data_IF_253978337344
#
_entry.id   IF_253978337344
#
_cell.length_a   1.000
_cell.length_b   1.000
_cell.length_c   1.000
_cell.angle_alpha   90.00
_cell.angle_beta   90.00
_cell.angle_gamma   90.00
#
_symmetry.space_group_name_H-M   'P 1'
#
loop_
_entity.id
_entity.type
_entity.pdbx_description
1 polymer ?
#
# COMPACT_ATOMS: atom_id res chain seq x y z
N UNK A 1 30.63 -19.98 -18.49
CA UNK A 1 31.84 -20.36 -17.44
C UNK A 1 32.34 -19.20 -16.40
N UNK A 2 32.11 -18.59 -15.44
CA UNK A 2 31.60 -19.68 -14.33
C UNK A 2 30.82 -18.49 -13.05
N UNK A 3 29.50 -19.58 -13.00
CA UNK A 3 28.54 -18.26 -12.15
C UNK A 3 29.15 -19.01 -10.78
N UNK A 4 29.68 -18.23 -10.07
CA UNK A 4 29.80 -18.95 -8.62
C UNK A 4 29.95 -17.45 -7.68
N UNK A 5 28.53 -17.59 -7.80
CA UNK A 5 27.64 -16.72 -6.20
C UNK A 5 28.48 -17.90 -4.83
N UNK A 6 28.23 -17.57 -4.23
CA UNK A 6 27.89 -18.62 -2.84
C UNK A 6 26.81 -19.47 -2.59
N UNK A 7 26.71 -20.94 -2.10
CA UNK A 7 25.70 -21.18 -1.90
C UNK A 7 24.40 -20.62 -1.07
N UNK A 8 23.47 -20.14 -1.12
CA UNK A 8 22.30 -19.05 -0.90
C UNK A 8 22.11 -18.32 -2.24
N UNK A 9 22.06 -18.36 -3.20
CA UNK A 9 21.67 -17.59 -4.18
C UNK A 9 20.55 -17.47 -4.29
N UNK A 10 20.14 -15.86 -4.59
CA UNK A 10 19.27 -14.80 -4.16
C UNK A 10 17.66 -15.77 -4.97
N UNK A 11 17.68 -16.29 -5.56
CA UNK A 11 17.01 -17.35 -6.52
C UNK A 11 16.42 -18.45 -4.90
N UNK A 12 17.37 -19.06 -4.25
CA UNK A 12 16.82 -20.21 -2.99
C UNK A 12 16.59 -19.33 -2.28
N UNK A 13 16.48 -18.18 -2.03
CA UNK A 13 15.84 -17.23 -1.03
C UNK A 13 14.09 -16.53 -1.72
N UNK A 14 14.21 -16.79 -2.62
CA UNK A 14 12.92 -16.15 -3.54
C UNK A 14 11.92 -17.37 -3.62
N UNK A 15 12.79 -18.54 -3.61
CA UNK A 15 11.94 -19.94 -3.89
C UNK A 15 11.77 -20.93 -2.65
N UNK A 16 11.80 -20.21 -1.08
CA UNK A 16 11.69 -20.54 -0.19
C UNK A 16 9.80 -20.29 0.78
N UNK A 17 9.73 -18.85 -0.60
CA UNK A 17 8.34 -18.01 -0.04
C UNK A 17 6.81 -18.55 -1.31
N UNK A 18 7.57 -19.78 -2.18
CA UNK A 18 6.06 -20.01 -2.77
C UNK A 18 5.30 -21.51 -2.24
N UNK A 19 6.01 -21.85 -1.05
CA UNK A 19 5.42 -23.22 -0.40
C UNK A 19 5.49 -22.94 1.03
N UNK A 20 5.74 -21.83 1.56
CA UNK A 20 5.28 -21.39 2.98
C UNK A 20 3.10 -21.63 2.90
N UNK A 21 3.32 -22.96 3.60
CA UNK A 21 2.20 -23.01 4.10
C UNK A 21 1.18 -22.14 4.64
N UNK A 22 0.38 -21.74 4.11
CA UNK A 22 -0.28 -20.48 4.65
C UNK A 22 -1.59 -21.52 5.77
N UNK A 23 -1.86 -20.90 6.80
CA UNK A 23 -2.94 -21.90 7.57
C UNK A 23 -4.14 -21.22 7.13
N UNK A 24 -4.83 -22.31 6.97
CA UNK A 24 -6.27 -22.55 6.65
C UNK A 24 -7.18 -21.14 7.59
N UNK A 25 -6.84 -21.32 8.97
CA UNK A 25 -6.88 -20.43 10.02
C UNK A 25 -6.31 -18.74 9.92
N UNK A 26 -5.66 -18.48 9.34
CA UNK A 26 -4.87 -17.60 8.84
C UNK A 26 -5.95 -16.74 7.92
N UNK A 27 -6.14 -17.59 6.70
CA UNK A 27 -7.39 -16.80 5.64
C UNK A 27 -8.25 -16.60 6.74
N UNK A 28 -9.34 -17.46 7.21
CA UNK A 28 -10.36 -17.13 7.83
C UNK A 28 -10.14 -16.26 8.81
N UNK A 29 -9.06 -16.04 9.72
CA UNK A 29 -8.74 -14.35 10.45
C UNK A 29 -9.07 -13.46 9.04
N UNK A 30 -8.02 -13.13 8.28
CA UNK A 30 -7.96 -12.00 7.46
C UNK A 30 -9.52 -11.75 6.89
N UNK A 31 -9.87 -12.67 6.30
CA UNK A 31 -11.43 -12.81 5.71
C UNK A 31 -12.22 -12.22 6.63
N UNK A 32 -12.27 -12.62 7.88
CA UNK A 32 -13.27 -11.47 8.95
C UNK A 32 -13.40 -10.50 9.28
N UNK A 33 -11.97 -9.71 9.13
CA UNK A 33 -11.06 -8.17 8.98
C UNK A 33 -11.71 -8.02 8.09
N UNK A 34 -11.77 -8.39 6.98
CA UNK A 34 -12.12 -7.68 5.84
C UNK A 34 -13.45 -7.81 5.47
N UNK A 35 -14.40 -8.72 5.75
CA UNK A 35 -15.49 -8.59 5.80
C UNK A 35 -15.98 -7.70 7.15
N UNK A 36 -15.85 -7.47 7.94
CA UNK A 36 -15.89 -6.40 8.67
C UNK A 36 -15.52 -4.81 8.54
N UNK A 37 -14.67 -4.72 7.92
CA UNK A 37 -14.47 -3.47 6.85
C UNK A 37 -15.56 -3.54 6.11
N UNK A 38 -15.47 -4.28 5.12
CA UNK A 38 -16.42 -4.16 3.53
C UNK A 38 -17.89 -4.09 4.08
N UNK A 39 -18.10 -4.36 5.57
CA UNK A 39 -19.90 -4.15 6.26
C UNK A 39 -19.91 -2.52 6.68
N UNK A 40 -18.55 -2.57 7.71
CA UNK A 40 -18.48 -0.69 7.93
C UNK A 40 -18.29 -0.01 6.69
N UNK A 41 -17.85 -0.20 5.59
CA UNK A 41 -17.68 0.78 4.35
C UNK A 41 -19.13 0.58 3.32
N UNK A 42 -19.78 -0.61 3.27
CA UNK A 42 -21.50 -0.40 2.87
C UNK A 42 -22.30 0.31 3.92
N UNK A 43 -22.15 0.47 5.55
CA UNK A 43 -22.97 1.19 6.01
C UNK A 43 -22.37 2.79 5.93
N UNK A 44 -21.27 3.16 5.74
CA UNK A 44 -20.95 4.02 5.48
C UNK A 44 -20.98 5.20 4.06
N UNK A 45 -21.35 3.83 3.26
CA UNK A 45 -21.18 4.72 1.70
C UNK A 45 -22.63 5.72 1.30
N UNK A 46 -24.07 5.20 1.84
CA UNK A 46 -24.64 6.78 1.96
C UNK A 46 -24.38 8.10 2.59
N UNK A 47 -23.05 8.22 3.33
CA UNK A 47 -22.62 9.27 3.86
C UNK A 47 -21.36 9.85 2.81
N UNK A 48 -20.65 8.86 2.35
CA UNK A 48 -19.80 9.17 1.25
C UNK A 48 -20.25 9.44 -0.36
N UNK A 49 -21.47 9.45 -0.55
CA UNK A 49 -21.23 9.22 -1.97
C UNK A 49 -22.94 9.47 -2.18
N UNK A 50 -22.84 10.36 -3.22
CA UNK A 50 -24.69 10.71 -3.50
C UNK A 50 -25.20 9.85 -3.98
N UNK A 51 -27.19 9.67 -4.00
CA UNK A 51 -27.74 9.04 -4.01
C UNK A 51 -27.96 9.21 -5.59
N UNK A 52 -28.87 8.33 -6.02
CA UNK A 52 -29.46 8.69 -7.26
C UNK A 52 -30.01 10.03 -7.60
N UNK A 53 -30.05 11.01 -8.79
CA UNK A 53 -30.32 11.93 -9.74
C UNK A 53 -32.21 11.18 -9.95
N UNK A 54 -32.47 12.25 -9.69
CA UNK A 54 -34.24 11.88 -9.97
C UNK A 54 -34.23 11.47 -11.36
N UNK A 55 -35.42 10.52 -12.34
CA UNK A 55 -35.09 10.08 -13.08
C UNK A 55 -34.53 9.74 -14.11
N UNK A 56 -32.85 9.45 -13.39
CA UNK A 56 -32.18 8.55 -13.95
C UNK A 56 -32.28 7.30 -13.61
N UNK A 57 -31.75 6.16 -14.66
CA UNK A 57 -31.12 4.78 -14.17
C UNK A 57 -30.57 4.49 -13.13
N UNK A 58 -30.54 3.36 -12.22
CA UNK A 58 -30.20 3.16 -10.66
C UNK A 58 -28.78 3.03 -11.73
N UNK A 59 -28.38 2.38 -11.95
CA UNK A 59 -26.78 1.82 -12.32
C UNK A 59 -25.75 3.47 -12.99
N UNK A 60 -26.56 4.32 -12.87
CA UNK A 60 -25.97 5.66 -13.23
C UNK A 60 -25.68 6.48 -11.50
N UNK A 61 -26.42 6.08 -10.43
CA UNK A 61 -25.87 6.53 -9.06
C UNK A 61 -24.38 6.08 -8.88
N UNK A 62 -23.98 7.04 -8.46
CA UNK A 62 -22.47 6.89 -8.02
C UNK A 62 -22.30 5.65 -6.76
N UNK A 63 -23.01 5.88 -6.05
CA UNK A 63 -23.28 4.44 -4.91
C UNK A 63 -23.28 3.46 -5.13
N UNK A 64 -24.14 2.84 -6.40
CA UNK A 64 -24.30 1.62 -6.85
C UNK A 64 -23.29 0.68 -7.11
N UNK A 65 -22.66 0.77 -8.00
CA UNK A 65 -21.03 0.40 -7.90
C UNK A 65 -20.33 -0.18 -6.86
N UNK A 66 -19.86 0.54 -5.95
CA UNK A 66 -19.17 0.68 -4.59
C UNK A 66 -20.01 -0.66 -3.98
N UNK A 67 -21.20 -0.33 -3.29
CA UNK A 67 -22.50 -1.27 -3.00
C UNK A 67 -22.44 -2.57 -3.28
N UNK A 68 -22.44 -3.04 -5.09
CA UNK A 68 -22.31 -3.83 -5.70
C UNK A 68 -20.85 -4.61 -5.52
N UNK A 69 -19.67 -4.44 -5.47
CA UNK A 69 -18.53 -4.86 -5.37
C UNK A 69 -18.31 -5.09 -3.54
N UNK A 70 -18.62 -3.85 -3.11
CA UNK A 70 -18.48 -4.49 -1.67
C UNK A 70 -19.59 -5.81 -1.28
N UNK A 71 -20.62 -5.41 -2.37
CA UNK A 71 -22.05 -6.40 -1.47
C UNK A 71 -21.19 -8.10 -2.24
N UNK A 72 -21.14 -7.89 -2.84
CA UNK A 72 -20.10 -9.26 -3.54
C UNK A 72 -19.07 -9.37 -2.79
N UNK A 73 -17.88 -8.88 -2.35
CA UNK A 73 -17.13 -9.03 -1.08
C UNK A 73 -17.63 -9.60 0.09
N UNK A 74 -18.31 -8.68 0.42
CA UNK A 74 -19.19 -9.25 2.11
C UNK A 74 -19.80 -11.04 1.93
N UNK A 75 -20.52 -11.57 0.88
CA UNK A 75 -21.19 -12.48 0.78
C UNK A 75 -20.00 -13.27 0.70
N UNK A 76 -18.73 -13.44 0.00
CA UNK A 76 -17.61 -14.58 0.20
C UNK A 76 -16.72 -14.55 1.05
N UNK A 77 -16.65 -12.90 1.59
CA UNK A 77 -16.31 -13.11 3.18
C UNK A 77 -16.94 -13.58 4.21
N UNK A 78 -18.29 -13.39 4.41
CA UNK A 78 -19.19 -14.22 4.87
C UNK A 78 -19.25 -16.11 5.24
N UNK A 79 -19.13 -16.24 3.86
CA UNK A 79 -18.80 -17.56 3.52
C UNK A 79 -17.85 -18.25 4.06
N UNK A 80 -16.76 -17.59 3.91
CA UNK A 80 -15.26 -17.97 4.53
C UNK A 80 -14.99 -17.76 6.14
N UNK A 81 -15.56 -16.52 7.04
CA UNK A 81 -15.79 -16.87 7.99
C UNK A 81 -17.06 -17.42 8.26
N UNK A 82 -17.78 -17.96 7.85
CA UNK A 82 -18.71 -19.32 8.11
C UNK A 82 -18.11 -20.35 8.62
N UNK A 83 -17.32 -20.61 7.49
CA UNK A 83 -16.37 -22.31 7.73
C UNK A 83 -15.32 -21.76 8.74
N UNK A 84 -14.33 -20.82 8.43
CA UNK A 84 -13.71 -20.79 10.08
C UNK A 84 -13.73 -20.71 11.35
N UNK A 85 -15.43 -19.63 11.79
CA UNK A 85 -16.03 -19.96 12.61
C UNK A 85 -16.71 -21.42 13.51
N UNK A 86 -17.09 -22.41 12.08
CA UNK A 86 -17.46 -23.32 12.14
C UNK A 86 -16.02 -24.49 12.88
N UNK A 87 -14.94 -24.34 12.34
CA UNK A 87 -13.67 -24.89 12.50
C UNK A 87 -13.38 -24.30 13.86
N UNK A 88 -12.85 -22.87 14.09
CA UNK A 88 -12.69 -22.65 15.58
C UNK A 88 -13.99 -23.03 16.51
N UNK A 89 -15.10 -23.45 16.02
CA UNK A 89 -16.02 -24.14 17.24
C UNK A 89 -15.33 -25.21 17.36
N UNK A 90 -15.13 -26.60 16.57
CA UNK A 90 -14.77 -27.78 16.70
C UNK A 90 -13.48 -27.98 16.60
N UNK A 91 -12.79 -26.96 17.18
CA UNK A 91 -11.21 -27.17 17.17
C UNK A 91 -10.98 -27.76 18.87
N UNK A 92 -9.76 -28.46 18.89
CA UNK A 92 -9.42 -29.58 20.06
C UNK A 92 -8.51 -28.99 21.07
N UNK A 93 -8.11 -27.77 20.24
CA UNK A 93 -6.77 -26.31 21.04
C UNK A 93 -7.33 -25.55 20.33
N UNK A 94 -7.72 -25.09 21.16
CA UNK A 94 -8.34 -23.64 20.63
C UNK A 94 -7.00 -22.09 20.65
N UNK A 95 -6.07 -23.09 21.71
CA UNK A 95 -4.89 -21.65 21.66
C UNK A 95 -4.12 -21.93 20.06
N UNK A 96 -3.71 -23.17 20.19
CA UNK A 96 -3.25 -23.38 18.47
C UNK A 96 -3.92 -22.50 18.05
N UNK A 97 -5.12 -23.01 17.23
CA UNK A 97 -5.81 -22.22 16.60
C UNK A 97 -5.82 -20.63 16.31
N UNK A 98 -5.97 -20.19 17.26
CA UNK A 98 -5.66 -18.75 17.54
C UNK A 98 -4.06 -18.31 17.05
N UNK A 99 -3.41 -19.17 17.34
CA UNK A 99 -2.01 -18.88 17.06
C UNK A 99 -1.71 -19.19 15.61
N UNK A 100 -2.26 -19.86 15.04
CA UNK A 100 -2.23 -19.59 13.61
C UNK A 100 -3.11 -19.19 12.95
N UNK A 101 -4.14 -18.42 13.75
CA UNK A 101 -5.20 -17.65 12.62
C UNK A 101 -4.20 -16.00 12.68
N UNK A 102 -3.87 -15.98 14.20
CA UNK A 102 -3.12 -14.84 14.09
C UNK A 102 -1.63 -14.31 12.87
N UNK A 103 -1.05 -15.53 12.29
CA UNK A 103 0.08 -15.38 11.28
C UNK A 103 -0.38 -14.93 10.43
N UNK A 104 -1.83 -14.65 10.26
CA UNK A 104 -2.62 -13.12 9.08
C UNK A 104 -1.64 -11.95 9.11
N UNK A 105 -1.22 -11.51 10.36
CA UNK A 105 -1.10 -10.39 11.05
C UNK A 105 0.54 -10.56 10.70
N UNK A 106 0.97 -11.85 10.95
CA UNK A 106 2.82 -11.82 11.10
C UNK A 106 3.90 -10.69 10.64
N UNK A 107 3.32 -10.04 9.41
CA UNK A 107 3.84 -9.13 8.65
C UNK A 107 3.49 -7.52 9.04
N UNK A 108 2.76 -7.58 9.89
CA UNK A 108 1.81 -6.07 10.25
C UNK A 108 2.83 -5.27 10.79
N UNK A 109 3.41 -5.58 11.65
CA UNK A 109 4.30 -4.36 12.07
C UNK A 109 5.48 -3.91 10.96
N UNK A 110 5.84 -4.36 10.10
CA UNK A 110 6.48 -4.41 9.07
C UNK A 110 5.69 -3.33 7.54
N UNK A 111 4.42 -3.73 7.96
CA UNK A 111 3.72 -3.22 7.16
C UNK A 111 3.55 -1.52 7.83
N UNK A 112 3.24 -1.93 8.91
CA UNK A 112 3.27 -0.30 10.09
C UNK A 112 3.98 0.63 9.62
N UNK A 113 5.18 0.11 9.49
CA UNK A 113 6.42 1.09 9.80
C UNK A 113 6.77 1.47 7.91
N UNK A 114 6.57 0.65 7.18
CA UNK A 114 6.44 1.22 5.71
C UNK A 114 5.53 2.57 5.28
N UNK A 115 3.94 2.43 6.07
CA UNK A 115 3.46 2.81 6.06
C UNK A 115 3.28 4.59 6.67
N UNK A 116 3.87 4.22 7.70
CA UNK A 116 4.37 5.08 8.47
C UNK A 116 5.02 6.12 7.80
N UNK A 117 6.32 5.63 7.41
CA UNK A 117 7.68 6.18 6.47
C UNK A 117 6.60 7.08 5.41
N UNK A 118 5.45 6.48 4.35
CA UNK A 118 4.74 7.16 3.40
C UNK A 118 4.00 8.47 4.21
N UNK A 119 3.38 8.09 5.41
CA UNK A 119 3.02 9.41 6.04
C UNK A 119 4.03 10.19 6.23
N UNK A 120 5.06 9.67 6.63
CA UNK A 120 6.23 11.09 6.98
C UNK A 120 6.55 11.32 5.70
N UNK A 121 6.63 11.19 4.60
CA UNK A 121 6.62 11.27 3.05
C UNK A 121 5.73 12.52 2.65
N UNK A 122 4.45 12.25 3.27
CA UNK A 122 3.40 13.05 2.90
C UNK A 122 3.50 14.45 3.40
N UNK A 123 3.50 14.41 4.34
CA UNK A 123 4.44 15.52 5.73
C UNK A 123 5.48 16.51 4.59
N UNK A 124 5.99 15.56 3.98
CA UNK A 124 8.10 16.01 3.59
C UNK A 124 7.26 16.48 2.26
N UNK A 125 6.15 15.94 1.33
CA UNK A 125 5.86 17.15 0.09
C UNK A 125 5.58 18.29 0.54
N UNK A 126 4.75 18.23 1.30
CA UNK A 126 4.61 19.95 1.82
C UNK A 126 5.29 21.10 2.11
N UNK A 127 6.91 20.22 2.73
CA UNK A 127 7.64 21.14 3.08
C UNK A 127 8.73 21.11 1.84
N UNK A 128 9.30 19.89 1.56
CA UNK A 128 9.81 20.04 0.94
C UNK A 128 9.87 20.05 -0.96
N UNK A 129 8.55 19.73 -1.17
CA UNK A 129 7.75 19.80 -2.46
C UNK A 129 8.33 18.05 -3.10
N UNK A 130 7.30 17.85 -3.99
CA UNK A 130 7.14 16.82 -4.68
C UNK A 130 8.31 15.82 -4.97
N UNK A 131 9.37 16.53 -5.92
CA UNK A 131 10.49 15.71 -5.96
C UNK A 131 11.62 15.67 -5.11
N UNK A 132 12.14 16.49 -4.12
CA UNK A 132 13.02 15.89 -3.07
C UNK A 132 12.30 15.34 -1.93
N UNK A 133 11.06 15.41 -1.38
CA UNK A 133 10.48 14.46 -1.00
C UNK A 133 10.36 12.76 -1.22
N UNK A 134 9.89 13.10 -2.79
CA UNK A 134 10.33 11.81 -3.56
C UNK A 134 11.75 10.83 -3.39
N UNK A 135 12.62 11.93 -3.66
CA UNK A 135 14.15 11.20 -3.59
C UNK A 135 14.45 10.50 -2.29
N UNK A 136 14.17 11.23 -1.45
CA UNK A 136 14.72 11.28 -0.04
C UNK A 136 13.85 10.10 0.53
N UNK A 137 12.20 9.75 0.24
CA UNK A 137 11.49 8.80 0.80
C UNK A 137 11.85 7.38 -0.44
N UNK A 138 12.14 7.46 -1.50
CA UNK A 138 12.43 6.21 -2.41
C UNK A 138 14.32 5.81 -1.66
N UNK A 139 14.90 6.95 -1.13
CA UNK A 139 16.20 6.70 -0.70
C UNK A 139 16.28 5.77 0.59
N UNK A 140 15.31 6.43 1.02
CA UNK A 140 15.39 5.88 2.74
C UNK A 140 14.23 4.06 2.54
N UNK A 141 13.38 4.24 1.87
CA UNK A 141 12.74 2.86 1.75
C UNK A 141 14.11 1.74 0.89
N UNK A 142 14.52 1.92 0.06
CA UNK A 142 15.55 1.50 -0.48
C UNK A 142 16.86 1.22 0.33
N UNK A 143 17.69 2.00 1.20
CA UNK A 143 17.79 2.01 2.22
C UNK A 143 17.44 0.70 3.49
N UNK A 144 16.40 0.52 3.61
CA UNK A 144 15.84 0.37 5.22
C UNK A 144 15.43 -0.82 4.26
N UNK A 145 15.39 -1.52 3.39
CA UNK A 145 14.85 -3.07 2.25
C UNK A 145 16.42 -3.53 2.49
N UNK A 146 17.58 -3.40 3.17
CA UNK A 146 19.22 -3.43 3.27
C UNK A 146 19.35 -3.34 1.90
N UNK A 147 18.96 -2.89 0.54
CA UNK A 147 19.78 -2.30 -0.45
C UNK A 147 20.87 -1.24 -1.03
N UNK A 148 21.88 -1.26 0.10
CA UNK A 148 22.76 -0.25 0.16
C UNK A 148 23.55 -0.23 -0.61
N UNK A 149 23.40 -1.16 -1.79
CA UNK A 149 24.63 -1.36 -2.70
C UNK A 149 24.87 0.12 -3.80
N UNK A 150 25.60 0.68 -4.44
CA UNK A 150 25.78 1.79 -5.29
C UNK A 150 25.15 1.71 -6.18
N UNK A 151 24.60 0.50 -6.95
CA UNK A 151 24.01 0.21 -8.07
C UNK A 151 22.48 0.55 -7.46
N UNK A 152 21.79 0.33 -6.38
CA UNK A 152 20.45 0.39 -5.81
C UNK A 152 20.33 2.03 -5.69
N UNK A 153 21.27 2.75 -4.75
CA UNK A 153 21.32 3.77 -4.69
C UNK A 153 20.98 4.77 -6.41
N UNK A 154 21.45 4.43 -7.26
CA UNK A 154 21.61 4.80 -8.25
C UNK A 154 19.75 4.39 -9.26
N UNK A 155 19.61 3.48 -8.95
CA UNK A 155 18.37 2.54 -9.33
C UNK A 155 17.45 3.76 -8.32
N UNK A 156 17.49 4.08 -7.74
CA UNK A 156 16.45 4.47 -7.01
C UNK A 156 16.27 6.32 -7.37
N UNK A 157 17.68 6.58 -7.51
CA UNK A 157 17.78 8.20 -7.81
C UNK A 157 17.16 8.36 -9.81
N UNK A 158 17.45 6.61 -10.25
CA UNK A 158 17.02 6.95 -11.85
C UNK A 158 15.44 6.71 -11.67
N UNK A 159 14.54 6.18 -10.99
CA UNK A 159 13.19 5.62 -10.66
C UNK A 159 12.72 7.31 -10.49
N UNK A 160 13.26 8.22 -9.26
CA UNK A 160 12.55 8.99 -8.71
C UNK A 160 12.71 10.43 -10.18
N UNK A 161 13.83 10.06 -10.72
CA UNK A 161 13.69 11.23 -11.67
C UNK A 161 12.96 10.89 -12.90
N UNK A 162 12.47 9.58 -13.27
CA UNK A 162 11.70 8.63 -14.14
C UNK A 162 10.14 9.31 -14.05
N UNK A 163 9.55 8.95 -12.04
CA UNK A 163 8.52 9.20 -12.01
C UNK A 163 7.78 11.07 -12.14
N UNK A 164 9.31 11.98 -11.24
CA UNK A 164 9.37 13.26 -12.17
C UNK A 164 9.17 13.55 -13.27
N UNK A 165 9.80 13.12 -14.39
CA UNK A 165 9.49 13.37 -15.32
C UNK A 165 8.02 13.18 -16.36
N UNK A 166 7.39 11.83 -15.60
CA UNK A 166 6.14 11.44 -16.06
C UNK A 166 4.99 12.15 -15.37
N UNK A 167 5.46 12.68 -14.19
CA UNK A 167 3.85 14.06 -13.46
C UNK A 167 4.32 14.93 -14.11
N UNK A 168 5.57 15.83 -14.78
CA UNK A 168 5.35 16.85 -15.11
C UNK A 168 5.52 17.41 -16.59
N UNK A 169 6.03 16.04 -17.34
CA UNK A 169 5.48 16.08 -19.28
C UNK A 169 4.48 15.72 -19.31
N UNK A 170 3.81 13.86 -18.34
CA UNK A 170 2.82 13.39 -19.04
C UNK A 170 1.90 13.50 -18.61
N UNK A 171 1.40 14.31 -17.31
CA UNK A 171 0.24 14.44 -16.66
C UNK A 171 0.35 15.95 -16.17
N UNK A 172 1.25 17.08 -16.71
CA UNK A 172 1.16 18.40 -16.74
C UNK A 172 0.99 19.23 -15.41
N UNK A 173 1.25 18.46 -14.30
CA UNK A 173 1.05 18.49 -12.77
C UNK A 173 2.02 19.35 -12.25
N UNK A 174 1.37 20.87 -11.89
CA UNK A 174 2.15 21.91 -11.21
C UNK A 174 2.02 21.85 -10.04
N UNK A 175 3.17 21.22 -9.11
CA UNK A 175 3.00 22.09 -7.61
C UNK A 175 3.77 23.06 -7.37
N UNK A 176 2.67 23.74 -6.34
CA UNK A 176 3.18 25.42 -6.19
C UNK A 176 4.58 25.15 -4.92
N UNK A 177 5.15 26.05 -5.22
CA UNK A 177 6.79 26.11 -4.83
C UNK A 177 6.77 25.75 -3.39
N UNK A 178 7.34 24.73 -2.99
CA UNK A 178 7.86 24.68 -1.74
C UNK A 178 8.17 25.88 -0.73
N UNK A 179 7.32 25.84 0.59
CA UNK A 179 8.11 26.32 1.81
C UNK A 179 9.42 26.63 1.82
N UNK A 180 10.22 25.54 1.71
CA UNK A 180 11.73 25.70 1.83
C UNK A 180 12.76 26.30 1.24
N UNK A 181 11.79 26.90 -0.23
CA UNK A 181 12.68 27.62 -1.33
C UNK A 181 12.65 29.03 -1.15
N UNK A 182 11.61 29.38 -0.08
CA UNK A 182 11.95 30.81 0.37
C UNK A 182 12.78 30.92 1.84
N UNK A 183 13.41 29.92 1.66
CA UNK A 183 14.37 30.34 2.26
C UNK A 183 15.96 30.69 1.86
N UNK A 184 15.62 30.67 0.14
CA UNK A 184 17.17 30.54 -0.47
C UNK A 184 16.40 31.87 -1.24
N UNK A 185 17.49 32.74 -1.77
CA UNK A 185 17.69 33.88 -2.47
C UNK A 185 16.61 34.19 -3.70
N UNK A 186 15.72 34.82 -3.76
CA UNK A 186 14.89 35.23 -5.18
C UNK A 186 14.88 34.42 -6.52
N UNK A 187 16.66 34.46 -6.42
CA UNK A 187 16.77 33.83 -7.65
C UNK A 187 16.91 32.29 -8.30
N UNK A 188 17.43 31.56 -7.24
CA UNK A 188 16.89 30.06 -6.59
C UNK A 188 15.13 30.02 -6.85
N UNK A 189 14.76 30.46 -6.21
CA UNK A 189 13.25 30.20 -6.19
C UNK A 189 12.71 30.64 -7.66
N UNK A 190 12.85 31.06 -8.15
CA UNK A 190 12.41 31.71 -9.88
C UNK A 190 13.33 31.03 -10.96
N UNK A 191 14.40 30.54 -10.80
CA UNK A 191 14.85 29.40 -11.66
C UNK A 191 14.23 28.09 -11.52
N UNK A 192 14.41 27.30 -9.81
CA UNK A 192 13.90 26.01 -9.46
C UNK A 192 12.61 25.91 -9.34
N UNK A 193 11.91 27.30 -9.34
CA UNK A 193 10.30 27.19 -9.48
C UNK A 193 9.70 26.97 -10.69
N UNK A 194 10.43 27.03 -11.75
CA UNK A 194 10.12 26.42 -13.86
C UNK A 194 10.65 25.65 -13.70
N UNK A 195 10.96 24.54 -12.73
CA UNK A 195 11.51 23.11 -13.26
C UNK A 195 11.40 22.18 -12.42
N UNK A 196 10.61 22.29 -10.78
CA UNK A 196 10.50 21.53 -9.95
C UNK A 196 9.03 21.81 -9.60
#
# INVERSE_FOLDING_TARGET
MTRSGPPGTELELAEIDENEDIPVEAEGMAAAVLLAVALVLIALAPFATESQPAGKAWYLAPINWPLFSLGIAALAGASIVGRFFTAWRTADDRIAFRQRALWAFGGLGVALEYSLYFCVYLLGVDWFGFTIATLLFLQLVVWRSGLRGPKWVAAAFAVTVGIVIVFRLGIGLWFPLAPIFKLFPAWVGNTLGGIL
#
